data_IF_714272722501
#
_entry.id   IF_714272722501
#
_cell.length_a   1.000
_cell.length_b   1.000
_cell.length_c   1.000
_cell.angle_alpha   90.00
_cell.angle_beta   90.00
_cell.angle_gamma   90.00
#
_symmetry.space_group_name_H-M   'P 1'
#
loop_
_entity.id
_entity.type
_entity.pdbx_description
1 polymer ?
#
# COMPACT_ATOMS: atom_id res chain seq x y z
N UNK A 1 7.47 19.95 2.16
CA UNK A 1 6.55 19.02 2.06
C UNK A 1 7.66 17.32 2.01
N UNK A 2 6.74 16.41 2.97
CA UNK A 2 7.27 15.38 2.99
C UNK A 2 6.69 14.23 2.00
N UNK A 3 7.51 13.66 0.87
CA UNK A 3 6.81 13.10 -0.19
C UNK A 3 6.52 11.35 0.43
N UNK A 4 6.97 10.68 1.79
CA UNK A 4 7.13 9.85 2.32
C UNK A 4 5.25 9.29 2.48
N UNK A 5 5.40 7.75 2.39
CA UNK A 5 3.89 7.29 2.58
C UNK A 5 4.04 6.84 3.58
N UNK A 6 2.42 7.34 4.17
CA UNK A 6 2.50 7.28 5.75
C UNK A 6 2.36 5.73 5.91
N UNK A 7 2.41 5.35 6.99
CA UNK A 7 1.71 3.88 7.52
C UNK A 7 0.23 3.74 7.18
N UNK A 8 -0.61 4.84 7.87
CA UNK A 8 -2.14 4.62 7.49
C UNK A 8 -2.27 4.53 5.71
N UNK A 9 -1.77 5.60 4.80
CA UNK A 9 -1.48 5.19 3.34
C UNK A 9 -1.68 4.21 2.95
N UNK A 10 -0.48 3.26 3.50
CA UNK A 10 0.29 2.06 2.69
C UNK A 10 -0.92 1.04 3.24
N UNK A 11 -1.57 1.08 4.15
CA UNK A 11 -2.47 0.08 4.90
C UNK A 11 -3.43 0.24 3.80
N UNK A 12 -4.19 1.85 3.82
CA UNK A 12 -5.14 1.46 3.00
C UNK A 12 -5.15 0.86 1.04
N UNK A 13 -3.98 0.87 1.34
CA UNK A 13 -3.71 0.16 -0.48
C UNK A 13 -3.73 -0.91 -0.17
N UNK A 14 -2.97 -1.74 1.23
CA UNK A 14 -2.61 -2.65 0.81
C UNK A 14 -4.45 -3.41 1.66
N UNK A 15 -5.19 -2.99 2.71
CA UNK A 15 -6.58 -3.18 2.46
C UNK A 15 -7.36 -3.89 1.21
N UNK A 16 -7.16 -2.71 0.32
CA UNK A 16 -7.55 -3.06 -1.31
C UNK A 16 -6.76 -4.04 -2.24
N UNK A 17 -5.75 -4.08 -2.14
CA UNK A 17 -5.20 -5.19 -2.25
C UNK A 17 -5.76 -6.68 -1.74
N UNK A 18 -5.91 -6.86 -0.83
CA UNK A 18 -5.85 -7.85 0.06
C UNK A 18 -7.49 -7.98 -0.39
N UNK A 19 -8.19 -7.16 -0.66
CA UNK A 19 -9.40 -7.57 -0.66
C UNK A 19 -10.03 -8.17 -2.25
N UNK A 20 -9.13 -7.96 -2.95
CA UNK A 20 -9.21 -8.60 -4.13
C UNK A 20 -10.46 -8.29 -5.19
N UNK A 21 -11.24 -7.13 -4.45
CA UNK A 21 -11.98 -6.15 -4.96
C UNK A 21 -11.88 -5.81 -6.59
N UNK A 22 -10.42 -5.19 -7.03
CA UNK A 22 -9.87 -4.87 -8.46
C UNK A 22 -8.57 -5.39 -8.63
N UNK A 23 -8.15 -5.02 -9.90
CA UNK A 23 -6.75 -5.48 -10.05
C UNK A 23 -6.12 -3.93 -9.81
N UNK A 24 -4.97 -4.43 -9.21
CA UNK A 24 -4.60 -3.14 -8.20
C UNK A 24 -3.73 -2.15 -9.83
N UNK A 25 -3.22 -2.41 -10.61
CA UNK A 25 -2.96 -1.84 -11.76
C UNK A 25 -4.31 -0.73 -12.43
N UNK A 26 -5.52 -0.45 -11.63
CA UNK A 26 -6.20 -0.15 -12.44
C UNK A 26 -6.08 1.50 -11.11
N UNK A 27 -5.56 1.79 -11.29
CA UNK A 27 -5.05 2.98 -10.27
C UNK A 27 -6.27 3.84 -9.88
N UNK A 28 -7.15 3.68 -11.25
CA UNK A 28 -8.49 5.27 -10.83
C UNK A 28 -9.58 4.33 -9.95
N UNK A 29 -9.47 2.76 -9.86
CA UNK A 29 -10.50 2.31 -9.26
C UNK A 29 -9.48 2.12 -7.78
N UNK A 30 -8.78 1.73 -7.45
CA UNK A 30 -7.45 1.91 -6.34
C UNK A 30 -7.56 3.22 -5.45
N UNK A 31 -7.45 4.43 -6.68
CA UNK A 31 -8.19 5.60 -5.85
C UNK A 31 -9.35 5.43 -5.55
N UNK A 32 -10.22 5.09 -5.96
CA UNK A 32 -11.84 5.67 -5.86
C UNK A 32 -11.90 4.56 -4.27
N UNK A 33 -11.71 3.39 -4.26
CA UNK A 33 -11.54 2.56 -2.98
C UNK A 33 -11.00 2.87 -2.07
N UNK A 34 -9.62 3.33 -2.25
CA UNK A 34 -8.66 3.39 -1.43
C UNK A 34 -8.67 4.58 -0.21
N UNK A 35 -9.16 5.86 -1.98
CA UNK A 35 -9.33 6.94 -0.73
C UNK A 35 -7.98 8.17 -1.02
N UNK A 36 -6.77 7.11 -1.98
CA UNK A 36 -5.38 7.97 -1.94
C UNK A 36 -5.55 8.45 -3.32
N UNK A 37 -4.55 9.42 -3.48
CA UNK A 37 -4.66 10.32 -4.29
C UNK A 37 -3.66 9.04 -5.35
N UNK A 38 -3.90 9.41 -6.64
CA UNK A 38 -3.21 8.34 -7.54
C UNK A 38 -1.92 8.41 -7.52
N UNK A 39 -0.97 9.69 -6.74
CA UNK A 39 0.00 10.37 -6.91
C UNK A 39 0.99 9.26 -5.72
N UNK A 40 -0.16 8.89 -4.66
CA UNK A 40 0.14 8.32 -3.66
C UNK A 40 0.47 7.16 -4.18
N UNK A 41 -0.67 6.75 -4.98
CA UNK A 41 -0.49 5.18 -5.08
C UNK A 41 0.63 4.46 -6.07
N UNK A 42 0.76 5.31 -7.04
CA UNK A 42 2.02 5.27 -8.18
C UNK A 42 3.44 5.05 -6.98
N UNK A 43 3.63 6.24 -6.01
CA UNK A 43 4.96 6.30 -5.29
C UNK A 43 4.57 4.73 -4.29
N UNK A 44 4.03 4.40 -3.76
CA UNK A 44 3.67 3.09 -3.29
C UNK A 44 4.01 1.78 -4.06
N UNK A 45 3.03 1.76 -5.19
CA UNK A 45 3.52 0.72 -6.05
C UNK A 45 5.45 0.96 -6.49
N UNK A 46 6.19 1.61 -6.81
CA UNK A 46 7.03 1.86 -7.17
C UNK A 46 8.18 1.82 -5.52
N UNK A 47 7.63 1.52 -4.33
CA UNK A 47 8.18 1.28 -3.05
C UNK A 47 8.11 0.24 -2.45
N UNK A 48 6.98 -0.39 -3.22
CA UNK A 48 6.27 -1.21 -2.37
C UNK A 48 7.19 -2.84 -1.40
N UNK A 49 8.43 -3.04 -1.99
CA UNK A 49 8.66 -3.91 -1.53
C UNK A 49 9.46 -2.91 0.04
N UNK A 50 10.06 -1.88 -0.15
CA UNK A 50 10.62 -0.93 0.77
C UNK A 50 9.48 -0.62 2.28
N UNK A 51 8.57 -0.32 1.68
CA UNK A 51 7.16 -0.56 2.54
C UNK A 51 6.90 -1.22 3.41
N UNK A 52 6.76 -2.21 2.56
CA UNK A 52 6.57 -3.58 3.09
C UNK A 52 7.23 -4.03 4.52
N UNK A 53 8.31 -4.14 3.71
CA UNK A 53 9.78 -4.17 5.20
C UNK A 53 9.42 -3.35 6.30
N UNK A 54 9.01 -2.49 5.69
CA UNK A 54 8.92 -0.70 6.91
C UNK A 54 7.74 -0.67 7.74
N UNK A 55 6.54 -1.17 7.59
CA UNK A 55 5.18 -1.34 8.17
C UNK A 55 4.65 -3.06 8.32
N UNK A 56 5.05 -3.92 7.41
CA UNK A 56 4.45 -5.06 8.06
C UNK A 56 5.46 -5.76 8.40
N UNK A 57 6.66 -5.57 8.50
CA UNK A 57 7.95 -6.45 9.23
C UNK A 57 7.55 -7.32 10.32
N UNK A 58 6.86 -6.86 11.13
CA UNK A 58 5.95 -7.56 12.35
C UNK A 58 5.67 -8.64 11.94
N UNK A 59 4.84 -8.47 11.01
CA UNK A 59 4.25 -9.97 10.72
C UNK A 59 5.02 -10.60 10.05
N UNK A 60 5.54 -10.48 9.37
CA UNK A 60 7.19 -11.13 8.55
C UNK A 60 8.01 -11.99 10.05
N UNK A 61 8.25 -11.12 10.77
CA UNK A 61 8.68 -11.53 11.81
C UNK A 61 8.21 -13.02 12.31
N UNK A 62 7.24 -12.63 12.76
CA UNK A 62 6.10 -13.90 13.30
C UNK A 62 6.30 -14.87 12.29
N UNK A 63 5.99 -14.79 11.39
CA UNK A 63 5.98 -15.89 10.32
C UNK A 63 7.49 -16.40 10.33
N UNK A 64 8.40 -15.91 11.01
CA UNK A 64 9.58 -17.15 10.91
C UNK A 64 9.58 -18.05 11.87
N UNK A 65 9.20 -17.56 12.54
CA UNK A 65 10.14 -18.78 13.65
C UNK A 65 9.69 -19.32 13.85
#
# INVERSE_FOLDING_TARGET
MTNEITEEQFRRYVRVQRSGVTNMFDVGRVHSLSGLQKDTIFKIMENYGKLSRKYLKVAKIMGRR
#
